data_IF_824184696267
#
_entry.id   IF_824184696267
#
_cell.length_a   1.000
_cell.length_b   1.000
_cell.length_c   1.000
_cell.angle_alpha   90.00
_cell.angle_beta   90.00
_cell.angle_gamma   90.00
#
_symmetry.space_group_name_H-M   'P 1'
#
loop_
_entity.id
_entity.type
_entity.pdbx_description
1 polymer ?
#
# COMPACT_ATOMS: atom_id res chain seq x y z
N UNK A 1 -6.85 4.87 -17.99
CA UNK A 1 -5.99 4.28 -19.01
C UNK A 1 -4.88 2.72 -18.54
N UNK A 2 -4.52 1.69 -18.73
CA UNK A 2 -3.90 0.93 -18.08
C UNK A 2 -2.63 1.08 -18.39
N UNK A 3 -1.17 1.24 -17.87
CA UNK A 3 -0.36 1.48 -18.02
C UNK A 3 0.57 0.05 -18.40
N UNK A 4 1.15 0.18 -19.09
CA UNK A 4 2.53 -1.25 -19.17
C UNK A 4 3.44 -1.04 -18.25
N UNK A 5 3.36 -1.98 -16.96
CA UNK A 5 4.32 -1.85 -16.16
C UNK A 5 5.75 -2.63 -16.87
N UNK A 6 6.98 -1.52 -16.54
CA UNK A 6 8.42 -2.29 -17.20
C UNK A 6 8.33 -3.60 -16.75
N UNK A 7 9.13 -4.25 -17.59
CA UNK A 7 9.26 -6.14 -17.56
C UNK A 7 10.40 -6.00 -16.25
N UNK A 8 11.35 -5.21 -15.68
CA UNK A 8 12.18 -5.25 -14.76
C UNK A 8 11.29 -5.48 -13.49
N UNK A 9 10.47 -4.49 -13.31
CA UNK A 9 9.74 -4.29 -12.40
C UNK A 9 8.90 -5.23 -11.89
N UNK A 10 8.27 -6.14 -13.33
CA UNK A 10 7.25 -7.13 -12.52
C UNK A 10 8.55 -8.15 -12.27
N UNK A 11 9.54 -8.31 -12.43
CA UNK A 11 10.61 -9.44 -12.35
C UNK A 11 10.98 -9.15 -11.17
N UNK A 12 11.49 -7.75 -10.51
CA UNK A 12 11.68 -7.76 -9.27
C UNK A 12 10.50 -7.90 -8.31
N UNK A 13 9.11 -7.52 -8.58
CA UNK A 13 8.10 -7.86 -8.11
C UNK A 13 8.15 -9.37 -7.56
N UNK A 14 8.05 -10.08 -8.55
CA UNK A 14 7.99 -11.77 -8.53
C UNK A 14 8.68 -12.05 -7.85
N UNK A 15 10.17 -11.76 -7.81
CA UNK A 15 11.57 -12.09 -7.26
C UNK A 15 11.23 -11.81 -5.69
N UNK A 16 10.59 -10.54 -5.15
CA UNK A 16 10.36 -10.33 -3.79
C UNK A 16 9.19 -11.27 -3.07
N UNK A 17 8.32 -11.63 -3.68
CA UNK A 17 7.19 -12.22 -3.22
C UNK A 17 7.37 -13.71 -2.62
N UNK A 18 8.52 -14.82 -3.47
CA UNK A 18 8.31 -16.14 -3.50
C UNK A 18 8.76 -16.62 -2.12
N UNK A 19 9.60 -15.54 -1.42
CA UNK A 19 10.04 -16.11 0.03
C UNK A 19 9.42 -16.22 1.47
N UNK A 20 8.35 -15.22 1.50
CA UNK A 20 7.63 -15.28 2.82
C UNK A 20 6.12 -14.98 2.70
N UNK A 21 6.17 -14.81 1.52
CA UNK A 21 4.50 -14.90 1.19
C UNK A 21 3.66 -16.32 1.18
N UNK A 22 2.41 -15.86 1.90
CA UNK A 22 1.73 -17.27 1.50
C UNK A 22 0.97 -17.72 0.83
N UNK A 23 0.89 -16.40 -0.65
CA UNK A 23 0.49 -16.09 -1.82
C UNK A 23 0.66 -15.70 -2.40
N UNK A 24 2.05 -16.30 -3.11
CA UNK A 24 2.91 -14.94 -3.53
C UNK A 24 2.48 -14.70 -5.25
N UNK A 25 1.54 -15.42 -5.95
CA UNK A 25 1.12 -15.37 -6.80
C UNK A 25 -0.47 -14.61 -6.66
N UNK A 26 -0.73 -14.83 -5.72
CA UNK A 26 -2.12 -13.69 -6.01
C UNK A 26 -1.82 -12.29 -5.50
N UNK A 27 -0.84 -12.16 -3.99
CA UNK A 27 -0.17 -10.92 -4.02
C UNK A 27 0.65 -10.17 -5.32
N UNK A 28 1.25 -10.95 -6.43
CA UNK A 28 2.13 -10.71 -7.15
C UNK A 28 0.70 -9.88 -8.43
N UNK A 29 -0.19 -10.96 -8.66
CA UNK A 29 -1.22 -10.37 -9.54
C UNK A 29 -1.95 -8.80 -8.94
N UNK A 30 -2.56 -9.00 -7.87
CA UNK A 30 -2.83 -8.13 -7.17
C UNK A 30 -2.00 -6.50 -7.11
N UNK A 31 -0.98 -6.82 -6.45
CA UNK A 31 0.10 -5.69 -6.55
C UNK A 31 0.53 -4.67 -8.27
N UNK A 32 0.78 -6.08 -9.03
CA UNK A 32 0.58 -5.56 -10.65
C UNK A 32 -0.12 -4.58 -11.00
N UNK A 33 -1.43 -5.37 -10.82
CA UNK A 33 -2.79 -4.35 -11.32
C UNK A 33 -2.95 -3.46 -10.94
N UNK A 34 -2.72 -2.66 -9.34
CA UNK A 34 -2.75 -2.07 -8.74
C UNK A 34 -1.72 -0.82 -9.44
N UNK A 35 -0.82 -1.22 -9.41
CA UNK A 35 0.63 -0.49 -9.61
C UNK A 35 0.44 0.12 -11.67
N UNK A 36 -0.67 -0.70 -12.21
CA UNK A 36 -0.85 -0.40 -13.61
C UNK A 36 -1.89 0.37 -13.60
N UNK A 37 -2.47 0.89 -12.49
CA UNK A 37 -4.18 1.27 -12.39
C UNK A 37 -3.52 2.77 -12.04
N UNK A 38 -3.04 2.94 -11.18
CA UNK A 38 -1.90 3.82 -10.34
C UNK A 38 -0.64 4.31 -10.68
N UNK A 39 -0.28 4.71 -11.52
CA UNK A 39 0.95 5.66 -12.29
C UNK A 39 1.58 6.27 -10.93
N UNK A 40 1.08 7.07 -9.74
CA UNK A 40 1.49 7.74 -9.42
C UNK A 40 1.91 6.70 -7.79
N UNK A 41 1.40 5.41 -7.53
CA UNK A 41 2.54 4.69 -7.04
C UNK A 41 3.39 3.59 -7.50
N UNK A 42 4.31 3.50 -6.64
CA UNK A 42 5.79 2.74 -6.59
C UNK A 42 5.70 1.61 -5.64
N UNK A 43 6.32 0.47 -5.94
CA UNK A 43 6.37 -0.83 -4.95
C UNK A 43 7.93 -0.30 -4.25
N UNK A 44 8.43 -1.04 -3.32
CA UNK A 44 9.54 -1.19 -2.42
C UNK A 44 9.16 -2.58 -1.93
N UNK A 45 10.27 -3.09 -0.92
CA UNK A 45 10.23 -3.59 0.11
C UNK A 45 10.58 -2.77 1.19
N UNK A 46 10.24 -2.57 2.58
CA UNK A 46 10.42 -2.34 3.84
C UNK A 46 10.49 -3.26 4.94
N UNK A 47 10.88 -3.18 5.84
CA UNK A 47 10.75 -4.13 7.15
C UNK A 47 9.64 -2.29 7.77
N UNK A 48 9.07 -3.32 8.43
CA UNK A 48 7.40 -3.01 9.09
C UNK A 48 7.14 -3.54 10.07
N UNK A 49 7.33 -3.09 11.52
CA UNK A 49 7.35 -3.11 12.89
C UNK A 49 5.93 -3.05 13.23
N UNK A 50 5.30 -3.82 13.31
CA UNK A 50 4.27 -3.98 13.67
C UNK A 50 3.69 -3.65 15.87
N UNK A 51 2.61 -3.89 16.03
CA UNK A 51 2.59 -3.17 17.63
C UNK A 51 3.16 -4.75 18.11
N UNK A 52 3.15 -5.99 18.16
CA UNK A 52 3.82 -6.65 19.14
C UNK A 52 4.94 -7.04 18.43
N UNK A 53 6.22 -5.79 18.03
CA UNK A 53 7.55 -5.73 18.16
C UNK A 53 8.29 -6.23 16.91
N UNK A 54 7.84 -6.96 16.30
CA UNK A 54 8.88 -7.90 15.49
C UNK A 54 8.86 -6.95 14.21
N UNK A 55 9.74 -7.11 13.83
CA UNK A 55 10.46 -6.86 12.58
C UNK A 55 9.87 -7.66 11.01
N UNK A 56 9.26 -7.40 10.03
CA UNK A 56 8.86 -8.29 8.90
C UNK A 56 9.46 -7.49 7.98
N UNK A 57 10.14 -8.01 6.91
CA UNK A 57 10.42 -7.62 6.01
C UNK A 57 8.72 -7.67 4.62
N UNK A 58 8.30 -6.49 4.43
CA UNK A 58 7.41 -6.56 3.34
C UNK A 58 7.47 -5.75 2.27
N UNK A 59 6.00 -6.34 1.35
CA UNK A 59 6.19 -5.44 0.01
C UNK A 59 5.50 -3.84 0.54
N UNK A 60 5.75 -3.06 0.40
CA UNK A 60 5.12 -1.80 0.42
C UNK A 60 4.70 -0.27 -1.27
N UNK A 61 3.34 -0.67 -1.03
CA UNK A 61 3.33 0.42 -2.06
C UNK A 61 2.96 1.70 -1.90
N UNK A 62 3.71 2.69 -2.20
CA UNK A 62 3.96 3.62 -1.61
C UNK A 62 3.75 4.94 -2.73
N UNK A 63 3.40 5.98 -2.79
CA UNK A 63 2.66 7.15 -3.30
C UNK A 63 2.09 7.97 -3.23
N UNK A 64 1.55 8.48 -3.95
CA UNK A 64 0.32 9.52 -3.84
C UNK A 64 -1.01 9.09 -4.64
N UNK A 65 -2.53 9.02 -3.66
CA UNK A 65 -4.20 8.66 -4.74
C UNK A 65 -4.52 9.92 -4.59
N UNK A 66 -5.37 10.10 -5.50
CA UNK A 66 -6.06 11.57 -5.71
C UNK A 66 -7.05 11.70 -4.67
N UNK A 67 -7.47 12.48 -4.03
CA UNK A 67 -8.69 12.66 -3.31
C UNK A 67 -9.54 13.94 -3.65
N UNK A 68 -10.66 14.11 -3.51
CA UNK A 68 -11.04 15.43 -3.69
C UNK A 68 -11.70 15.68 -2.18
N UNK A 69 -11.04 16.95 -1.81
CA UNK A 69 -11.63 17.70 -0.75
C UNK A 69 -11.69 18.76 -0.79
N UNK A 70 -13.15 18.80 -0.91
CA UNK A 70 -13.76 20.45 -1.26
C UNK A 70 -13.83 20.53 -2.63
N UNK A 71 -13.46 21.65 -3.47
CA UNK A 71 -13.27 22.11 -4.46
C UNK A 71 -12.12 21.76 -4.98
N UNK A 72 -11.27 20.82 -4.35
CA UNK A 72 -9.81 20.84 -5.14
C UNK A 72 -9.21 18.98 -5.09
N UNK A 73 -8.64 19.23 -5.81
CA UNK A 73 -7.54 17.64 -5.78
C UNK A 73 -6.46 17.21 -5.24
N UNK A 74 -6.15 16.88 -3.95
CA UNK A 74 -5.07 16.48 -3.26
C UNK A 74 -4.82 15.39 -3.70
N UNK A 75 -3.39 15.31 -4.12
CA UNK A 75 -2.05 13.92 -4.15
C UNK A 75 -2.03 13.54 -2.17
N UNK A 76 -2.91 12.92 -1.74
CA UNK A 76 -2.68 12.48 -0.74
C UNK A 76 -1.54 11.57 -0.39
N UNK A 77 -0.16 11.42 0.00
CA UNK A 77 0.77 10.77 0.23
C UNK A 77 0.29 9.32 1.11
N UNK A 78 0.48 8.18 0.40
CA UNK A 78 0.14 6.62 0.98
C UNK A 78 1.33 5.73 1.20
N UNK A 79 1.31 5.00 2.20
CA UNK A 79 1.94 3.95 2.16
C UNK A 79 0.81 2.83 2.69
N UNK A 80 0.72 1.70 1.45
CA UNK A 80 -0.21 0.45 1.55
C UNK A 80 1.01 -0.54 2.12
N UNK A 81 0.44 -1.63 2.91
CA UNK A 81 1.79 -3.00 2.86
C UNK A 81 0.60 -3.98 2.82
N UNK A 82 1.46 -5.33 2.49
CA UNK A 82 0.73 -6.19 2.01
C UNK A 82 1.25 -7.49 2.71
N UNK A 83 0.34 -7.97 4.38
CA UNK A 83 0.86 -8.72 5.20
C UNK A 83 1.73 -10.18 4.31
N UNK A 84 2.31 -10.84 5.10
CA UNK A 84 2.61 -12.01 4.62
C UNK A 84 1.39 -12.85 4.15
N UNK A 85 0.48 -12.89 4.91
CA UNK A 85 -0.91 -13.32 4.85
C UNK A 85 -1.65 -13.64 4.09
N UNK A 86 -1.24 -11.96 2.87
CA UNK A 86 -1.99 -11.54 1.87
C UNK A 86 -2.26 -12.96 0.53
N UNK A 87 -3.54 -12.90 -0.07
CA UNK A 87 -4.81 -12.03 0.50
C UNK A 87 -5.75 -12.44 1.44
N UNK A 88 -5.30 -13.68 2.49
CA UNK A 88 -6.18 -13.93 3.72
C UNK A 88 -6.42 -12.77 4.90
N UNK A 89 -5.34 -12.26 4.89
CA UNK A 89 -5.28 -10.70 5.38
C UNK A 89 -5.19 -9.64 4.21
N UNK A 90 -6.28 -8.37 4.76
CA UNK A 90 -6.13 -7.38 4.27
C UNK A 90 -4.98 -6.49 4.27
N UNK A 91 -4.79 -5.68 3.37
CA UNK A 91 -3.17 -4.77 3.29
C UNK A 91 -3.57 -3.58 4.57
N UNK A 92 -2.73 -3.13 4.79
CA UNK A 92 -2.96 -2.18 5.88
C UNK A 92 -2.17 -0.82 5.59
N UNK A 93 -3.29 0.58 5.16
CA UNK A 93 -2.54 1.46 4.36
C UNK A 93 -2.53 2.90 5.49
N UNK A 94 -1.48 3.80 5.37
CA UNK A 94 -1.07 4.77 6.33
C UNK A 94 -1.02 5.43 5.29
N UNK A 95 -1.50 7.21 5.84
CA UNK A 95 -1.53 8.05 4.97
C UNK A 95 0.20 8.73 5.66
N UNK A 96 0.81 8.87 4.47
CA UNK A 96 2.38 9.34 5.54
C UNK A 96 2.58 10.90 4.70
N UNK A 97 2.36 11.52 5.89
CA UNK A 97 2.06 12.96 5.31
C UNK A 97 3.83 13.52 5.23
N UNK A 98 4.18 14.86 4.11
CA UNK A 98 5.29 15.38 4.06
C UNK A 98 5.67 16.45 5.43
N UNK A 99 6.69 16.45 5.65
CA UNK A 99 6.97 17.82 6.61
C UNK A 99 6.44 19.02 6.19
N UNK A 100 5.56 19.43 5.35
CA UNK A 100 4.17 20.67 5.38
C UNK A 100 3.06 20.09 5.50
N UNK A 101 2.67 18.42 5.83
CA UNK A 101 1.25 17.80 6.05
C UNK A 101 1.14 18.09 7.65
N UNK A 102 -0.11 18.49 8.19
CA UNK A 102 -1.12 17.24 9.17
C UNK A 102 -1.65 16.45 9.20
N UNK A 103 -1.53 15.33 9.72
CA UNK A 103 -2.78 14.17 9.33
C UNK A 103 -3.81 14.84 10.59
N UNK A 104 -5.07 15.02 9.88
CA UNK A 104 -6.40 15.81 10.51
C UNK A 104 -7.28 13.94 10.92
N UNK A 105 -7.08 13.46 11.91
CA UNK A 105 -7.94 12.38 12.32
C UNK A 105 -9.35 12.45 11.87
N UNK A 106 -10.43 11.49 12.01
CA UNK A 106 -11.63 11.57 11.39
C UNK A 106 -12.03 10.15 11.19
N UNK A 107 -12.48 10.12 10.88
CA UNK A 107 -13.55 8.44 10.83
C UNK A 107 -13.53 7.24 10.43
N UNK A 108 -12.02 7.83 9.24
CA UNK A 108 -11.17 6.71 8.60
C UNK A 108 -9.96 6.74 8.28
N UNK A 109 -9.18 7.67 9.26
CA UNK A 109 -7.75 7.99 9.74
C UNK A 109 -7.61 8.40 11.43
N UNK A 110 -6.63 7.07 11.71
CA UNK A 110 -6.12 7.78 13.21
C UNK A 110 -5.19 8.83 13.13
N UNK A 111 -5.14 8.91 14.67
CA UNK A 111 -3.65 9.69 14.25
C UNK A 111 -2.58 9.70 13.88
N UNK A 112 -1.99 8.35 14.23
CA UNK A 112 -0.78 8.03 13.28
C UNK A 112 -1.06 7.57 11.84
N UNK A 113 -2.08 8.12 11.31
CA UNK A 113 -2.66 8.29 9.67
C UNK A 113 -2.71 6.55 9.46
N UNK A 114 -2.90 5.33 10.25
CA UNK A 114 -3.68 4.60 9.77
C UNK A 114 -5.08 4.82 9.36
N UNK A 115 -5.46 4.13 8.02
CA UNK A 115 -6.63 4.19 7.35
C UNK A 115 -7.56 3.18 7.83
N UNK A 116 -8.40 3.17 8.04
CA UNK A 116 -9.17 2.10 8.21
C UNK A 116 -10.76 2.23 7.13
N UNK A 117 -11.39 1.17 6.81
CA UNK A 117 -12.24 1.28 5.79
C UNK A 117 -13.20 0.24 6.05
N UNK A 118 -14.57 -0.30 6.03
CA UNK A 118 -15.49 -1.04 6.03
C UNK A 118 -14.75 -2.58 5.06
N UNK A 119 -14.42 -2.15 4.26
CA UNK A 119 -13.55 -2.55 2.71
C UNK A 119 -12.64 -3.90 3.26
N UNK A 120 -11.79 -3.37 4.13
CA UNK A 120 -10.94 -3.89 4.93
C UNK A 120 -11.07 -4.56 6.02
N UNK A 121 -11.82 -4.25 6.83
CA UNK A 121 -12.97 -4.71 8.10
C UNK A 121 -13.32 -6.03 7.65
N UNK A 122 -14.60 -6.08 6.64
CA UNK A 122 -14.96 -6.91 5.74
C UNK A 122 -14.01 -7.75 4.57
N UNK A 123 -12.55 -8.05 4.43
CA UNK A 123 -12.16 -8.36 3.35
C UNK A 123 -12.50 -9.59 2.64
#
# INVERSE_FOLDING_TARGET
MSSTLPPELLNWLYSVLQVEYVDPVQTYRQSAQLLAFCATLRPRTKVFTAENGIPQLLLNVFGTVPANIGNQVYHIPVDMWFPLQFPVEPPFVYVSPTPEMLIKPGNFVDSNGRFYNPYLTYW
#
